data_IF_749526575601
#
_entry.id   IF_749526575601
#
_cell.length_a   1.000
_cell.length_b   1.000
_cell.length_c   1.000
_cell.angle_alpha   90.00
_cell.angle_beta   90.00
_cell.angle_gamma   90.00
#
_symmetry.space_group_name_H-M   'P 1'
#
loop_
_entity.id
_entity.type
_entity.pdbx_description
1 polymer ?
#
# COMPACT_ATOMS: atom_id res chain seq x y z
N UNK A 1 5.51 4.52 -47.71
CA UNK A 1 6.05 4.95 -46.45
C UNK A 1 4.12 5.59 -45.74
N UNK A 2 3.82 4.33 -45.17
CA UNK A 2 3.00 4.16 -44.44
C UNK A 2 2.84 2.53 -43.14
N UNK A 3 3.30 2.64 -42.48
CA UNK A 3 3.09 1.72 -41.18
C UNK A 3 2.62 2.50 -39.62
N UNK A 4 1.46 2.84 -39.59
CA UNK A 4 0.59 3.13 -38.77
C UNK A 4 0.19 2.10 -38.26
N UNK A 5 1.26 1.62 -37.04
CA UNK A 5 0.80 0.06 -36.09
C UNK A 5 -0.25 0.54 -35.74
N UNK A 6 -1.34 -0.38 -35.95
CA UNK A 6 -2.65 -0.83 -35.41
C UNK A 6 -1.96 -0.41 -34.05
N UNK A 7 -2.92 0.47 -33.00
CA UNK A 7 -3.24 0.63 -31.94
C UNK A 7 -4.67 -0.38 -31.90
N UNK A 8 -4.74 -1.42 -31.78
CA UNK A 8 -5.72 -2.08 -31.21
C UNK A 8 -6.33 -1.41 -30.31
N UNK A 9 -7.85 -1.30 -30.19
CA UNK A 9 -8.49 -0.42 -29.39
C UNK A 9 -8.80 -1.80 -28.43
N UNK A 10 -8.39 -2.72 -28.72
CA UNK A 10 -8.58 -3.90 -27.55
C UNK A 10 -7.17 -4.20 -26.59
N UNK A 11 -6.92 -3.56 -26.51
CA UNK A 11 -5.46 -3.90 -25.57
C UNK A 11 -5.56 -3.95 -24.08
N UNK A 12 -7.21 -3.21 -24.12
CA UNK A 12 -7.46 -3.34 -22.25
C UNK A 12 -8.87 -3.84 -22.52
N UNK A 13 -9.38 -5.22 -22.03
CA UNK A 13 -10.72 -5.63 -21.61
C UNK A 13 -11.06 -5.25 -20.68
N UNK A 14 -10.82 -4.28 -19.76
CA UNK A 14 -11.13 -3.70 -18.42
C UNK A 14 -12.06 -2.07 -18.93
N UNK A 15 -11.98 -1.45 -20.26
CA UNK A 15 -12.28 -0.50 -20.72
C UNK A 15 -13.60 -0.48 -21.09
N UNK A 16 -14.09 -1.51 -21.27
CA UNK A 16 -16.41 -1.61 -21.87
C UNK A 16 -16.68 -2.47 -20.52
N UNK A 17 -16.56 -2.21 -19.41
CA UNK A 17 -17.03 -2.97 -18.31
C UNK A 17 -18.08 -2.15 -17.74
N UNK A 18 -19.10 -1.86 -17.45
CA UNK A 18 -20.28 -1.14 -16.96
C UNK A 18 -21.16 -1.39 -15.45
N UNK A 19 -21.20 -0.80 -14.40
CA UNK A 19 -22.45 -1.47 -13.16
C UNK A 19 -21.45 -2.06 -12.59
N UNK A 20 -22.66 -2.88 -11.81
CA UNK A 20 -22.02 -3.47 -10.55
C UNK A 20 -21.17 -4.39 -11.13
N UNK A 21 -20.81 -5.18 -12.11
CA UNK A 21 -19.54 -6.02 -12.84
C UNK A 21 -18.56 -5.58 -12.66
N UNK A 22 -18.43 -4.25 -12.96
CA UNK A 22 -16.72 -3.62 -12.64
C UNK A 22 -16.53 -3.73 -11.22
N UNK A 23 -16.99 -3.16 -9.99
CA UNK A 23 -17.06 -3.10 -8.59
C UNK A 23 -16.55 -4.51 -8.23
N UNK A 24 -17.22 -5.61 -8.58
CA UNK A 24 -16.58 -7.11 -8.41
C UNK A 24 -15.31 -7.44 -9.15
N UNK A 25 -15.06 -7.03 -10.12
CA UNK A 25 -13.86 -7.15 -10.67
C UNK A 25 -12.67 -5.93 -10.27
N UNK A 26 -13.30 -5.08 -9.70
CA UNK A 26 -11.92 -4.64 -9.15
C UNK A 26 -12.03 -4.85 -7.70
N UNK A 27 -13.05 -5.43 -7.15
CA UNK A 27 -13.04 -5.85 -5.38
C UNK A 27 -11.54 -7.19 -6.09
N UNK A 28 -12.40 -8.77 -6.96
CA UNK A 28 -10.97 -9.38 -7.48
C UNK A 28 -9.68 -8.86 -7.81
N UNK A 29 -9.63 -7.81 -7.92
CA UNK A 29 -7.98 -7.00 -8.37
C UNK A 29 -7.91 -6.63 -7.11
N UNK A 30 -8.48 -5.99 -6.18
CA UNK A 30 -7.55 -5.40 -4.51
C UNK A 30 -7.45 -7.24 -3.90
N UNK A 31 -7.77 -7.89 -4.06
CA UNK A 31 -7.88 -9.18 -3.54
C UNK A 31 -6.46 -9.57 -4.32
N UNK A 32 -6.57 -9.88 -5.60
CA UNK A 32 -5.02 -10.31 -6.09
C UNK A 32 -3.89 -9.40 -5.78
N UNK A 33 -3.93 -8.05 -5.29
CA UNK A 33 -2.96 -7.18 -5.19
C UNK A 33 -2.63 -7.33 -3.57
N UNK A 34 -3.50 -7.80 -2.64
CA UNK A 34 -3.45 -7.96 -1.53
C UNK A 34 -2.52 -9.38 -1.37
N UNK A 35 -3.06 -10.66 -2.51
CA UNK A 35 -2.09 -11.78 -2.33
C UNK A 35 -1.01 -11.63 -2.70
N UNK A 36 -0.15 -10.56 -3.52
CA UNK A 36 0.88 -10.12 -4.13
C UNK A 36 1.63 -9.88 -3.01
N UNK A 37 1.02 -8.62 -2.59
CA UNK A 37 1.63 -7.98 -0.96
C UNK A 37 2.39 -9.76 -0.23
N UNK A 38 1.16 -10.08 -0.18
CA UNK A 38 2.01 -11.30 1.02
C UNK A 38 2.60 -12.14 0.46
N UNK A 39 3.14 -12.06 -0.78
CA UNK A 39 4.45 -13.50 -1.06
C UNK A 39 5.63 -12.50 -0.13
N UNK A 40 5.97 -10.96 0.02
CA UNK A 40 6.97 -10.31 0.46
C UNK A 40 6.56 -10.72 2.07
N UNK A 41 7.57 -10.35 2.78
CA UNK A 41 8.23 -11.04 4.03
C UNK A 41 7.88 -9.55 5.07
N UNK A 42 8.49 -8.14 4.36
CA UNK A 42 7.66 -7.36 4.63
C UNK A 42 6.39 -7.27 5.03
N UNK A 43 5.94 -7.08 3.99
CA UNK A 43 3.95 -7.29 3.59
C UNK A 43 3.68 -7.93 4.74
N UNK A 44 4.14 -9.24 5.01
CA UNK A 44 3.64 -9.99 6.13
C UNK A 44 3.38 -9.32 7.61
N UNK A 45 4.51 -9.21 7.83
CA UNK A 45 5.25 -8.54 8.88
C UNK A 45 3.66 -7.33 9.22
N UNK A 46 3.92 -6.48 8.62
CA UNK A 46 2.86 -5.02 8.60
C UNK A 46 1.25 -5.31 8.72
N UNK A 47 1.03 -6.36 7.84
CA UNK A 47 -0.06 -7.15 8.07
C UNK A 47 -0.54 -7.99 9.17
N UNK A 48 0.34 -8.64 9.54
CA UNK A 48 0.21 -9.10 11.24
C UNK A 48 0.41 -8.17 12.02
N UNK A 49 1.28 -6.85 12.16
CA UNK A 49 0.86 -6.02 13.03
C UNK A 49 -0.10 -5.10 12.59
N UNK A 50 -0.82 -4.82 11.36
CA UNK A 50 -1.96 -4.27 11.26
C UNK A 50 -3.41 -4.96 12.03
N UNK A 51 -3.11 -6.51 11.68
CA UNK A 51 -4.47 -7.12 12.35
C UNK A 51 -4.40 -6.93 14.27
N UNK A 52 -3.14 -6.81 14.86
CA UNK A 52 -3.24 -6.78 16.03
C UNK A 52 -3.36 -5.15 17.04
N UNK A 53 -2.66 -4.18 15.94
CA UNK A 53 -3.10 -2.67 16.11
C UNK A 53 -4.27 -1.98 15.51
N UNK A 54 -4.93 -2.43 15.04
CA UNK A 54 -6.35 -2.28 14.74
C UNK A 54 -6.92 -2.39 15.59
N UNK A 55 -7.32 -3.65 16.17
CA UNK A 55 -8.13 -3.85 17.37
C UNK A 55 -7.68 -2.92 18.61
N UNK A 56 -6.27 -2.77 18.57
CA UNK A 56 -5.61 -2.04 19.61
C UNK A 56 -6.11 -0.57 19.94
N UNK A 57 -6.34 0.03 18.43
CA UNK A 57 -6.79 1.19 18.53
C UNK A 57 -7.97 1.48 18.74
N UNK A 58 -8.97 0.86 19.00
CA UNK A 58 -10.38 0.74 19.86
C UNK A 58 -10.10 1.21 21.33
N UNK A 59 -9.02 0.02 21.70
CA UNK A 59 -8.95 0.36 23.08
C UNK A 59 -8.02 1.30 23.46
N UNK A 60 -7.01 2.14 22.91
CA UNK A 60 -6.57 3.02 23.43
C UNK A 60 -7.00 4.31 22.67
N UNK A 61 -7.41 4.69 21.85
CA UNK A 61 -8.07 5.47 21.52
C UNK A 61 -9.26 6.42 22.76
N UNK A 62 -9.50 7.47 22.72
CA UNK A 62 -10.80 7.67 23.76
C UNK A 62 -11.87 8.40 23.07
N UNK A 63 -11.81 8.89 21.88
CA UNK A 63 -12.45 9.47 21.07
C UNK A 63 -12.66 8.74 19.06
N UNK A 64 -13.72 9.06 18.53
CA UNK A 64 -13.83 8.80 17.18
C UNK A 64 -12.70 9.21 16.76
N UNK A 65 -12.29 10.23 17.06
CA UNK A 65 -10.92 11.26 16.29
C UNK A 65 -9.60 10.38 16.64
N UNK A 66 -9.35 10.23 17.47
CA UNK A 66 -8.39 8.86 18.27
C UNK A 66 -8.11 7.84 17.74
N UNK A 67 -9.17 7.26 17.41
CA UNK A 67 -9.32 5.81 17.03
C UNK A 67 -9.13 5.89 15.62
N UNK A 68 -9.79 6.54 15.38
CA UNK A 68 -9.42 6.70 13.47
C UNK A 68 -8.09 7.63 13.28
N UNK A 69 -7.24 8.32 14.27
CA UNK A 69 -5.78 8.37 13.58
C UNK A 69 -4.92 7.70 13.94
N UNK A 70 -5.24 6.88 15.03
CA UNK A 70 -4.45 5.00 15.31
C UNK A 70 -4.73 4.54 14.24
N UNK A 71 -5.73 4.39 13.96
CA UNK A 71 -6.35 3.30 13.11
C UNK A 71 -5.79 3.50 11.46
N UNK A 72 -6.22 4.90 11.36
CA UNK A 72 -5.68 5.49 10.12
C UNK A 72 -4.05 5.23 9.50
N UNK A 73 -2.89 5.91 10.04
CA UNK A 73 -1.61 5.65 10.21
C UNK A 73 -1.05 4.08 10.41
N UNK A 74 -1.61 3.08 10.83
CA UNK A 74 -1.39 1.31 10.77
C UNK A 74 -2.29 1.57 9.02
N UNK A 75 -3.37 1.92 8.68
CA UNK A 75 -3.63 1.29 7.26
C UNK A 75 -2.95 1.74 6.24
N UNK A 76 -2.32 3.45 6.49
CA UNK A 76 -1.33 4.53 6.00
C UNK A 76 -0.07 3.57 5.52
N UNK A 77 0.56 2.74 6.76
CA UNK A 77 1.84 1.70 6.45
C UNK A 77 1.27 0.95 5.33
N UNK A 78 0.49 0.27 5.41
CA UNK A 78 0.02 -0.98 4.19
C UNK A 78 0.01 -0.64 3.06
N UNK A 79 -1.02 0.73 2.86
CA UNK A 79 -0.93 1.70 1.59
C UNK A 79 0.03 2.22 0.67
N UNK A 80 1.48 2.41 1.34
CA UNK A 80 2.38 2.76 1.39
C UNK A 80 3.45 1.75 0.82
N UNK A 81 3.47 0.66 1.72
CA UNK A 81 3.82 -0.74 1.39
C UNK A 81 3.56 -1.50 0.42
N UNK A 82 2.22 -1.68 -0.20
CA UNK A 82 1.48 -2.09 -1.34
C UNK A 82 1.99 -0.99 -2.40
N UNK A 83 2.20 0.14 -2.51
CA UNK A 83 2.65 1.07 -3.48
C UNK A 83 3.84 0.98 -4.12
N UNK A 84 5.03 0.62 -2.89
CA UNK A 84 6.01 -0.01 -2.86
C UNK A 84 6.78 -0.70 -3.45
N UNK A 85 5.90 -2.15 -2.92
CA UNK A 85 5.92 -3.07 -3.87
C UNK A 85 5.40 -2.97 -5.38
N UNK A 86 4.57 -2.52 -6.05
CA UNK A 86 4.12 -2.20 -6.87
C UNK A 86 4.77 -1.46 -8.01
N UNK A 87 5.74 -0.42 -7.28
CA UNK A 87 7.03 0.04 -7.81
C UNK A 87 7.92 -0.45 -8.07
N UNK A 88 8.24 -1.47 -7.44
CA UNK A 88 9.53 -2.30 -7.44
C UNK A 88 9.20 -3.78 -8.40
N UNK A 89 7.76 -3.98 -8.85
CA UNK A 89 7.15 -4.68 -10.32
C UNK A 89 7.37 -3.79 -11.22
N UNK A 90 7.17 -2.72 -11.19
CA UNK A 90 7.38 -2.02 -12.30
C UNK A 90 8.85 -1.60 -12.56
N UNK A 91 9.72 -1.50 -11.94
CA UNK A 91 11.34 -1.21 -11.73
C UNK A 91 11.80 -2.38 -12.32
N UNK A 92 11.66 -3.62 -11.90
CA UNK A 92 12.06 -5.04 -12.08
C UNK A 92 11.51 -5.26 -13.09
N UNK A 93 10.69 -5.00 -13.88
CA UNK A 93 10.01 -5.40 -15.30
C UNK A 93 11.11 -4.83 -16.23
N UNK A 94 11.75 -3.76 -16.33
CA UNK A 94 12.25 -2.90 -17.27
C UNK A 94 13.64 -3.62 -17.64
N UNK A 95 13.96 -4.10 -16.82
CA UNK A 95 15.62 -4.87 -17.11
C UNK A 95 16.37 -5.20 -15.36
N UNK A 96 17.63 -6.26 -15.60
CA UNK A 96 18.15 -6.47 -14.06
C UNK A 96 19.29 -5.78 -14.21
N UNK A 97 19.82 -5.43 -15.51
CA UNK A 97 21.00 -4.21 -15.42
C UNK A 97 20.75 -3.47 -14.03
N UNK A 98 22.15 -3.20 -13.58
CA UNK A 98 21.96 -1.53 -12.81
C UNK A 98 21.66 -0.47 -13.54
N UNK A 99 20.98 0.07 -12.87
CA UNK A 99 20.22 1.66 -13.69
C UNK A 99 20.46 2.82 -12.14
N UNK A 100 20.92 3.67 -12.60
CA UNK A 100 20.60 4.38 -11.51
C UNK A 100 19.66 5.36 -11.37
N UNK A 101 18.49 5.74 -12.22
CA UNK A 101 17.22 5.75 -11.63
C UNK A 101 16.75 4.79 -11.66
N UNK A 102 16.87 3.74 -11.58
CA UNK A 102 15.73 1.81 -11.11
C UNK A 102 16.32 2.24 -9.70
N UNK A 103 17.63 2.24 -8.98
CA UNK A 103 17.64 2.30 -7.74
C UNK A 103 17.25 3.58 -7.10
N UNK A 104 17.09 4.74 -7.88
CA UNK A 104 16.47 5.94 -7.13
C UNK A 104 14.97 5.91 -6.86
N UNK A 105 14.05 5.25 -7.80
CA UNK A 105 12.88 5.17 -7.37
C UNK A 105 12.56 4.35 -6.52
N UNK A 106 13.55 2.74 -6.74
CA UNK A 106 13.39 2.13 -4.92
C UNK A 106 13.88 2.70 -3.88
N UNK A 107 14.56 3.16 -3.61
CA UNK A 107 15.19 4.23 -2.46
C UNK A 107 14.57 5.02 -1.94
N UNK A 108 13.57 5.72 -3.09
CA UNK A 108 12.73 6.89 -2.61
C UNK A 108 11.77 6.15 -2.33
N UNK A 109 10.76 4.60 -2.78
CA UNK A 109 9.70 3.91 -2.15
C UNK A 109 9.87 3.70 -0.91
N UNK A 110 11.04 2.94 -0.57
CA UNK A 110 11.97 2.61 0.77
C UNK A 110 11.60 3.59 1.82
N UNK A 111 11.85 4.94 1.15
CA UNK A 111 11.88 6.19 2.18
C UNK A 111 10.41 6.49 2.61
N UNK A 112 9.39 5.99 1.73
CA UNK A 112 8.13 6.97 2.11
C UNK A 112 7.85 5.58 3.07
N UNK A 113 7.73 4.40 2.92
CA UNK A 113 7.62 3.11 3.83
C UNK A 113 7.79 3.57 5.11
N UNK A 114 9.04 3.59 5.12
CA UNK A 114 9.78 4.41 6.77
C UNK A 114 9.27 5.56 6.85
N UNK A 115 8.59 6.49 6.65
CA UNK A 115 8.21 8.17 6.82
C UNK A 115 6.70 7.71 7.52
N UNK A 116 6.32 6.48 7.11
CA UNK A 116 5.02 5.84 7.08
C UNK A 116 5.21 5.59 8.77
N UNK A 117 5.77 4.38 8.66
CA UNK A 117 6.45 3.64 10.01
C UNK A 117 6.96 4.45 11.01
N UNK A 118 7.28 5.44 10.73
CA UNK A 118 7.65 6.93 11.60
C UNK A 118 6.22 7.87 12.34
N UNK A 119 4.96 7.53 11.07
CA UNK A 119 4.24 8.61 11.67
C UNK A 119 3.14 7.66 11.99
N UNK A 120 3.59 6.64 12.22
CA UNK A 120 2.64 5.55 12.76
C UNK A 120 3.23 5.35 14.12
N UNK A 121 4.65 5.27 14.23
CA UNK A 121 5.17 4.95 15.55
C UNK A 121 4.99 5.86 16.42
N UNK A 122 5.25 7.15 16.35
CA UNK A 122 5.35 8.39 16.68
C UNK A 122 3.84 8.86 17.05
N UNK A 123 2.50 8.52 16.26
CA UNK A 123 1.39 8.97 17.05
C UNK A 123 0.73 7.79 18.08
N UNK A 124 1.08 6.41 17.75
CA UNK A 124 0.78 5.47 19.09
C UNK A 124 1.48 5.62 20.18
N UNK A 125 2.89 5.92 19.98
CA UNK A 125 3.79 6.42 21.39
C UNK A 125 3.25 7.23 22.15
N UNK A 126 2.75 8.29 21.08
CA UNK A 126 1.77 9.80 21.79
C UNK A 126 0.62 9.61 22.67
N UNK A 127 -0.08 8.60 21.76
CA UNK A 127 -1.41 8.04 22.30
C UNK A 127 -1.20 7.19 23.58
N UNK A 128 -0.15 6.07 23.58
CA UNK A 128 0.56 5.38 24.77
C UNK A 128 0.56 6.03 26.00
N UNK A 129 1.16 7.46 26.01
CA UNK A 129 1.78 7.97 26.52
C UNK A 129 0.44 9.44 27.47
N UNK A 130 -0.23 9.00 26.41
CA UNK A 130 -1.07 10.39 27.13
C UNK A 130 -2.16 9.26 27.49
N UNK A 131 -2.41 7.74 27.48
CA UNK A 131 -2.82 6.98 27.53
C UNK A 131 -2.51 6.02 29.50
N UNK A 132 -1.80 6.30 29.48
CA UNK A 132 -0.56 6.13 30.89
C UNK A 132 -0.26 6.99 31.62
N UNK A 133 -0.21 8.35 31.29
CA UNK A 133 0.19 9.43 32.02
C UNK A 133 -1.41 10.22 32.75
N UNK A 134 -2.41 9.86 32.05
CA UNK A 134 -3.68 10.49 32.46
C UNK A 134 -4.45 9.51 33.63
#
# INVERSE_FOLDING_TARGET
MSNQAQFSADANPQKNRTGLSRVWHAAGYSLAGLRAGWSETAFRQEALACALMLPAALWLGRSWVEVSLLAGTVLLVLIIELLNTGLEAVVDRIGPEWHALSKRAKDTGSAAVLLSLLLCAGTWTMALIHRLGA
#
